data_IF_626563883550
#
_entry.id   IF_626563883550
#
_cell.length_a   1.000
_cell.length_b   1.000
_cell.length_c   1.000
_cell.angle_alpha   90.00
_cell.angle_beta   90.00
_cell.angle_gamma   90.00
#
_symmetry.space_group_name_H-M   'P 1'
#
loop_
_entity.id
_entity.type
_entity.pdbx_description
1 polymer ?
#
# COMPACT_ATOMS: atom_id res chain seq x y z
N UNK A 1 -11.06 1.10 5.05
CA UNK A 1 -10.56 2.47 5.02
C UNK A 1 -10.09 2.87 6.81
N UNK A 2 -8.70 3.30 6.80
CA UNK A 2 -8.17 3.52 8.23
C UNK A 2 -9.02 4.16 8.70
N UNK A 3 -9.39 4.36 9.92
CA UNK A 3 -9.77 5.27 10.91
C UNK A 3 -8.91 6.02 11.59
N UNK A 4 -8.77 7.23 10.72
CA UNK A 4 -8.08 8.22 11.45
C UNK A 4 -8.13 9.36 12.69
N UNK A 5 -6.99 9.23 13.15
CA UNK A 5 -7.07 10.92 14.41
C UNK A 5 -7.22 12.28 13.73
N UNK A 6 -8.34 12.22 14.23
CA UNK A 6 -8.22 13.44 13.23
C UNK A 6 -7.60 14.54 13.50
N UNK A 7 -6.28 15.19 12.65
CA UNK A 7 -5.77 16.06 12.92
C UNK A 7 -6.09 17.72 12.42
N UNK A 8 -6.12 18.37 13.28
CA UNK A 8 -5.88 19.90 13.34
C UNK A 8 -6.68 21.02 12.00
N UNK A 9 -7.32 20.30 11.10
CA UNK A 9 -7.73 21.24 10.07
C UNK A 9 -8.52 22.19 11.13
N UNK A 10 -8.25 23.73 10.92
CA UNK A 10 -9.27 24.94 11.66
C UNK A 10 -10.75 24.14 11.94
N UNK A 11 -11.55 23.71 11.38
CA UNK A 11 -12.76 23.57 11.21
C UNK A 11 -13.43 22.38 11.93
N UNK A 12 -12.60 21.47 11.79
CA UNK A 12 -12.91 19.99 13.14
C UNK A 12 -12.39 19.87 14.48
N UNK A 13 -13.05 19.50 15.12
CA UNK A 13 -12.82 19.48 16.41
C UNK A 13 -12.93 18.11 17.39
N UNK A 14 -13.56 16.99 16.72
CA UNK A 14 -13.66 16.02 16.77
C UNK A 14 -12.13 14.91 17.49
N UNK A 15 -12.75 14.24 18.35
CA UNK A 15 -11.46 13.14 18.73
C UNK A 15 -10.53 12.17 18.14
N UNK A 16 -11.72 11.52 16.78
CA UNK A 16 -11.33 10.75 15.93
C UNK A 16 -12.50 10.37 15.14
N UNK A 17 -12.23 10.16 13.56
CA UNK A 17 -13.35 10.00 12.83
C UNK A 17 -14.05 8.85 13.36
N UNK A 18 -14.11 7.83 13.89
CA UNK A 18 -15.06 6.92 14.32
C UNK A 18 -15.96 7.85 15.10
N UNK A 19 -15.52 7.78 16.37
CA UNK A 19 -16.64 8.50 17.08
C UNK A 19 -17.37 9.53 16.86
N UNK A 20 -16.91 10.65 15.38
CA UNK A 20 -17.30 11.61 14.88
C UNK A 20 -18.83 10.56 14.17
N UNK A 21 -18.44 9.72 13.83
CA UNK A 21 -19.48 9.36 12.76
C UNK A 21 -20.49 8.42 13.65
N UNK A 22 -20.36 7.91 14.67
CA UNK A 22 -20.98 7.23 15.65
C UNK A 22 -21.96 8.81 16.46
N UNK A 23 -21.55 9.92 16.97
CA UNK A 23 -22.04 10.76 16.79
C UNK A 23 -23.59 11.01 15.88
N UNK A 24 -23.26 11.18 14.59
CA UNK A 24 -23.94 11.44 13.49
C UNK A 24 -24.96 10.29 12.77
N UNK A 25 -24.58 8.92 13.03
CA UNK A 25 -25.13 7.85 12.30
C UNK A 25 -25.45 7.13 13.31
N UNK A 26 -26.84 6.47 13.27
CA UNK A 26 -27.22 5.36 13.82
C UNK A 26 -26.38 4.40 13.81
N UNK A 27 -26.24 3.73 12.51
CA UNK A 27 -25.49 2.53 12.44
C UNK A 27 -24.08 2.82 11.18
N UNK A 28 -23.17 2.70 12.12
CA UNK A 28 -21.43 2.63 11.90
C UNK A 28 -20.93 0.68 11.72
N UNK A 29 -20.48 0.76 10.41
CA UNK A 29 -19.53 -0.32 9.75
C UNK A 29 -17.85 0.05 9.80
N UNK A 30 -16.93 -0.36 10.93
CA UNK A 30 -15.87 0.15 10.05
C UNK A 30 -14.91 -1.12 10.52
N UNK A 31 -14.09 -1.32 9.55
CA UNK A 31 -13.22 -2.16 9.00
C UNK A 31 -11.98 -1.55 9.54
N UNK A 32 -10.95 -2.12 10.78
CA UNK A 32 -9.96 -2.37 11.05
C UNK A 32 -8.92 -2.97 11.44
N UNK A 33 -7.74 -2.83 10.19
CA UNK A 33 -6.38 -3.71 10.19
C UNK A 33 -5.56 -2.76 11.60
N UNK A 34 -5.13 -3.69 12.45
CA UNK A 34 -4.22 -2.85 13.02
C UNK A 34 -2.50 -3.15 12.96
N UNK A 35 -2.56 -4.43 11.99
CA UNK A 35 -1.10 -4.29 11.19
C UNK A 35 -1.01 -3.63 10.37
N UNK A 36 -2.08 -2.87 9.76
CA UNK A 36 -1.71 -1.43 8.59
C UNK A 36 -1.30 -0.41 9.23
N UNK A 37 -0.52 -0.21 9.98
CA UNK A 37 -0.24 1.68 10.56
C UNK A 37 0.69 2.15 9.59
N UNK A 38 0.28 2.69 9.00
CA UNK A 38 1.22 3.25 7.49
C UNK A 38 1.85 4.68 8.42
N UNK A 39 0.99 5.79 9.15
CA UNK A 39 1.38 6.90 9.62
C UNK A 39 0.96 6.93 11.07
N UNK A 40 1.91 7.93 12.19
CA UNK A 40 1.69 8.16 12.92
C UNK A 40 -0.24 8.71 13.04
N UNK A 41 -0.81 9.07 12.18
CA UNK A 41 -2.43 9.28 12.55
C UNK A 41 -3.00 7.87 12.30
N UNK A 42 -2.84 7.30 12.15
CA UNK A 42 -3.25 5.78 11.59
C UNK A 42 -3.32 4.85 12.88
N UNK A 43 -2.55 5.59 14.33
CA UNK A 43 -1.97 4.36 15.07
C UNK A 43 -3.09 4.84 16.39
N UNK A 44 -3.65 3.88 16.63
CA UNK A 44 -4.32 3.97 18.34
C UNK A 44 -3.60 3.02 19.80
N UNK A 45 -3.78 4.41 20.27
CA UNK A 45 -3.47 3.49 21.72
C UNK A 45 -3.87 2.32 22.20
N UNK A 46 -2.89 1.38 22.66
CA UNK A 46 -3.24 -0.13 22.99
C UNK A 46 -4.98 -0.43 23.35
N UNK A 47 -4.54 0.53 24.67
CA UNK A 47 -5.79 0.44 25.57
C UNK A 47 -6.83 1.34 24.68
N UNK A 48 -7.15 2.14 24.59
CA UNK A 48 -8.34 2.82 23.57
C UNK A 48 -8.75 1.54 22.83
N UNK A 49 -8.07 0.87 22.00
CA UNK A 49 -8.43 -0.01 20.48
C UNK A 49 -8.79 -1.69 21.57
N UNK A 50 -8.29 -1.77 22.59
CA UNK A 50 -8.89 -3.13 23.27
C UNK A 50 -10.44 -2.44 23.83
N UNK A 51 -10.39 -1.63 24.48
CA UNK A 51 -11.53 -1.10 24.90
C UNK A 51 -12.91 -0.85 23.84
N UNK A 52 -12.57 -0.76 22.72
CA UNK A 52 -13.63 -0.51 21.85
C UNK A 52 -13.75 -2.02 20.97
N UNK A 53 -12.79 -2.72 20.97
CA UNK A 53 -13.04 -3.88 20.74
C UNK A 53 -14.01 -4.82 21.23
N UNK A 54 -13.84 -4.95 23.16
CA UNK A 54 -14.31 -5.49 24.35
C UNK A 54 -15.70 -4.96 24.23
N UNK A 55 -15.77 -3.52 23.87
CA UNK A 55 -17.01 -3.20 24.11
C UNK A 55 -17.58 -3.73 22.68
N UNK A 56 -17.11 -3.84 21.37
CA UNK A 56 -18.07 -4.03 20.17
C UNK A 56 -18.23 -5.63 20.81
N UNK A 57 -17.37 -6.62 21.02
CA UNK A 57 -17.44 -7.70 21.70
C UNK A 57 -18.91 -8.26 22.17
N UNK A 58 -18.89 -7.49 23.62
CA UNK A 58 -20.07 -7.76 24.41
C UNK A 58 -20.96 -7.35 23.55
N UNK A 59 -21.29 -6.32 23.10
CA UNK A 59 -22.63 -6.35 22.17
C UNK A 59 -22.91 -6.80 20.83
N UNK A 60 -21.97 -8.02 20.37
CA UNK A 60 -21.99 -8.79 19.44
C UNK A 60 -22.15 -8.28 18.23
N UNK A 61 -20.96 -7.37 18.21
CA UNK A 61 -20.94 -6.11 16.75
C UNK A 61 -19.65 -6.22 16.77
N UNK A 62 -18.75 -7.03 17.07
CA UNK A 62 -17.39 -7.74 16.55
C UNK A 62 -17.30 -8.94 15.36
N UNK A 63 -16.76 -8.54 14.54
CA UNK A 63 -16.64 -9.80 13.69
C UNK A 63 -15.26 -9.88 12.99
N UNK A 64 -14.20 -11.00 13.30
CA UNK A 64 -12.92 -10.97 12.92
C UNK A 64 -13.01 -11.38 11.14
N UNK A 65 -12.44 -11.08 10.37
CA UNK A 65 -11.86 -11.52 8.82
C UNK A 65 -10.59 -11.98 8.90
N UNK A 66 -10.86 -13.31 8.95
CA UNK A 66 -9.36 -13.94 8.93
C UNK A 66 -8.80 -15.03 7.76
N UNK A 67 -9.60 -14.55 6.79
CA UNK A 67 -10.00 -15.60 6.19
C UNK A 67 -8.40 -14.66 4.44
N UNK A 68 -7.37 -15.07 4.54
CA UNK A 68 -6.45 -14.09 3.36
C UNK A 68 -7.27 -14.41 2.27
N UNK A 69 -7.75 -14.33 1.40
CA UNK A 69 -8.52 -14.26 -0.01
C UNK A 69 -7.48 -13.54 -1.24
N UNK A 70 -6.28 -12.63 -0.90
CA UNK A 70 -5.65 -11.99 -1.81
C UNK A 70 -4.80 -12.45 -2.85
N UNK A 71 -3.88 -13.79 -1.81
CA UNK A 71 -2.63 -14.43 -2.30
C UNK A 71 -3.47 -15.94 -2.54
N UNK A 72 -2.83 -16.22 -3.94
CA UNK A 72 -3.79 -17.58 -4.07
C UNK A 72 -2.31 -18.46 -4.56
N UNK A 73 -2.17 -18.69 -3.14
CA UNK A 73 -0.74 -19.72 -3.24
C UNK A 73 -1.34 -21.11 -1.77
N UNK A 74 -0.35 -21.50 -2.03
CA UNK A 74 -0.24 -22.93 -1.10
C UNK A 74 -0.06 -22.21 0.29
N UNK A 75 -0.30 -22.94 1.91
CA UNK A 75 -0.41 -22.49 2.93
C UNK A 75 1.19 -22.50 3.16
N UNK A 76 2.11 -23.31 2.44
CA UNK A 76 3.82 -22.50 3.07
C UNK A 76 4.09 -21.22 2.89
N UNK A 77 3.51 -21.33 1.64
CA UNK A 77 4.44 -19.67 0.84
C UNK A 77 3.23 -18.11 2.06
N UNK A 78 2.27 -18.87 2.07
CA UNK A 78 1.39 -17.76 3.28
C UNK A 78 1.91 -18.03 4.61
N UNK A 79 2.35 -18.65 5.07
CA UNK A 79 3.07 -18.87 5.98
C UNK A 79 4.28 -18.07 6.21
N UNK A 80 5.29 -18.64 4.78
CA UNK A 80 6.81 -18.01 5.33
C UNK A 80 6.51 -16.74 4.98
N UNK A 81 5.39 -16.13 3.87
CA UNK A 81 5.34 -14.58 4.12
C UNK A 81 4.83 -14.02 5.69
N UNK A 82 3.80 -14.35 6.30
CA UNK A 82 3.60 -14.28 7.66
C UNK A 82 4.80 -14.37 8.50
N UNK A 83 5.56 -15.26 8.22
CA UNK A 83 6.80 -15.41 9.21
C UNK A 83 7.96 -14.00 8.72
N UNK A 84 7.90 -13.93 7.58
CA UNK A 84 8.84 -12.49 7.15
C UNK A 84 8.08 -11.09 8.13
N UNK A 85 6.93 -11.11 7.78
CA UNK A 85 6.04 -10.05 8.29
C UNK A 85 5.95 -9.69 10.36
N UNK A 86 5.39 -11.00 10.30
CA UNK A 86 5.15 -11.09 11.86
C UNK A 86 6.00 -11.39 12.79
N UNK A 87 7.02 -12.35 11.98
CA UNK A 87 8.38 -12.45 12.58
C UNK A 87 9.66 -12.29 12.73
N UNK A 88 9.22 -11.37 11.77
CA UNK A 88 11.06 -10.82 11.42
C UNK A 88 11.64 -12.05 10.75
N UNK A 89 11.83 -13.11 10.84
CA UNK A 89 12.00 -14.18 10.01
C UNK A 89 11.84 -14.26 8.91
N UNK A 90 13.35 -14.94 8.42
CA UNK A 90 14.03 -15.11 6.83
C UNK A 90 14.25 -16.88 6.46
N UNK A 91 13.04 -17.42 6.09
CA UNK A 91 13.23 -19.06 6.01
C UNK A 91 13.82 -18.97 4.52
N UNK A 92 13.81 -20.15 3.94
CA UNK A 92 13.78 -20.40 2.31
C UNK A 92 12.54 -20.35 2.12
N UNK A 93 12.50 -19.92 0.77
CA UNK A 93 11.35 -19.66 -0.02
C UNK A 93 10.91 -20.75 -0.47
N UNK A 94 9.65 -21.40 -0.05
CA UNK A 94 8.93 -22.28 -0.45
C UNK A 94 8.41 -22.49 -1.66
N UNK A 95 8.29 -23.79 -2.38
CA UNK A 95 8.00 -24.54 -3.61
C UNK A 95 6.63 -23.87 -3.63
N UNK A 96 5.79 -23.48 -4.78
CA UNK A 96 4.14 -23.12 -4.70
C UNK A 96 3.71 -23.57 -5.46
N UNK A 97 2.43 -25.31 -5.87
CA UNK A 97 1.62 -25.89 -6.53
C UNK A 97 1.09 -24.83 -7.45
N UNK A 98 0.68 -23.58 -6.86
CA UNK A 98 -0.24 -22.93 -7.06
C UNK A 98 0.43 -21.58 -8.37
N UNK A 99 1.96 -22.05 -8.72
CA UNK A 99 2.91 -21.26 -9.21
C UNK A 99 2.57 -19.42 -8.63
N UNK A 100 2.56 -19.49 -7.40
CA UNK A 100 2.70 -17.82 -6.47
C UNK A 100 4.51 -17.85 -6.93
N UNK A 101 4.95 -17.21 -7.24
CA UNK A 101 6.21 -16.87 -7.23
C UNK A 101 6.57 -15.78 -6.35
N UNK A 102 8.08 -15.88 -5.65
CA UNK A 102 8.20 -14.92 -4.67
C UNK A 102 10.09 -14.86 -5.12
N UNK A 103 10.02 -14.03 -5.65
CA UNK A 103 11.47 -13.84 -6.15
C UNK A 103 12.15 -12.31 -5.44
N UNK A 104 13.52 -12.32 -4.83
CA UNK A 104 14.90 -11.39 -4.33
C UNK A 104 15.73 -11.16 -5.34
N UNK A 105 15.67 -9.56 -5.97
CA UNK A 105 16.36 -9.07 -6.31
C UNK A 105 17.61 -8.64 -5.99
N UNK A 106 18.48 -8.14 -6.21
CA UNK A 106 19.91 -7.49 -5.86
C UNK A 106 20.39 -6.12 -5.74
N UNK A 107 19.21 -5.95 -6.91
CA UNK A 107 19.30 -4.84 -7.67
C UNK A 107 17.90 -4.09 -8.34
N UNK A 108 17.46 -2.62 -7.90
CA UNK A 108 16.17 -2.47 -8.32
C UNK A 108 16.30 -2.29 -9.57
N UNK A 109 17.34 -2.05 -10.61
CA UNK A 109 17.24 -2.40 -11.59
C UNK A 109 16.55 -3.53 -12.39
N UNK A 110 17.20 -4.80 -11.80
CA UNK A 110 17.05 -5.81 -12.06
C UNK A 110 15.08 -6.53 -11.90
N UNK A 111 14.77 -5.76 -11.06
CA UNK A 111 13.42 -5.80 -10.48
C UNK A 111 12.42 -5.25 -11.31
N UNK A 112 12.91 -3.96 -11.66
CA UNK A 112 12.49 -3.17 -13.17
C UNK A 112 11.96 -3.86 -14.28
N UNK A 113 13.55 -4.22 -14.58
CA UNK A 113 13.22 -5.04 -15.98
C UNK A 113 12.31 -6.73 -15.83
N UNK A 114 12.28 -6.71 -14.78
CA UNK A 114 11.44 -8.24 -14.89
C UNK A 114 10.16 -7.83 -14.25
N UNK A 115 9.31 -6.67 -13.68
CA UNK A 115 8.17 -6.38 -14.03
C UNK A 115 8.01 -5.52 -15.27
N UNK A 116 8.54 -4.89 -16.01
CA UNK A 116 8.82 -4.65 -17.47
C UNK A 116 8.34 -5.78 -18.00
N UNK A 117 9.07 -7.22 -17.63
CA UNK A 117 9.16 -8.22 -18.87
C UNK A 117 7.48 -9.04 -18.27
N UNK A 118 7.22 -8.90 -17.18
CA UNK A 118 5.89 -9.34 -16.71
C UNK A 118 4.82 -8.50 -17.23
N UNK A 119 5.12 -7.48 -17.19
CA UNK A 119 3.96 -6.84 -17.91
C UNK A 119 3.27 -6.83 -19.32
N UNK A 120 4.55 -7.02 -20.19
CA UNK A 120 4.49 -7.41 -21.46
C UNK A 120 3.87 -9.04 -21.74
N UNK A 121 3.52 -9.88 -20.50
CA UNK A 121 3.11 -10.88 -20.83
C UNK A 121 1.14 -10.68 -20.41
N UNK A 122 0.25 -11.45 -21.73
CA UNK A 122 -1.29 -11.07 -21.57
C UNK A 122 -1.52 -11.41 -20.24
N UNK A 123 -0.98 -12.62 -19.67
CA UNK A 123 -1.51 -13.74 -18.70
C UNK A 123 -1.05 -12.86 -17.29
N UNK A 124 -0.32 -11.98 -17.51
CA UNK A 124 0.70 -11.43 -15.94
C UNK A 124 -0.40 -10.70 -14.92
N UNK A 125 -1.89 -9.86 -16.01
CA UNK A 125 -2.41 -8.73 -15.13
C UNK A 125 -1.61 -7.62 -15.18
N UNK A 126 -1.69 -6.97 -13.92
CA UNK A 126 -1.03 -5.57 -13.70
C UNK A 126 0.14 -6.08 -13.17
N UNK A 127 1.32 -5.30 -13.26
CA UNK A 127 2.08 -5.43 -13.23
C UNK A 127 2.55 -4.17 -12.68
N UNK A 128 3.26 -3.96 -11.37
CA UNK A 128 3.74 -2.59 -10.76
C UNK A 128 4.68 -2.78 -9.94
N UNK A 129 5.21 -1.27 -9.85
CA UNK A 129 6.70 -1.21 -8.80
C UNK A 129 5.34 -0.44 -7.72
N UNK A 130 6.24 -0.64 -6.37
CA UNK A 130 5.74 0.09 -5.09
C UNK A 130 6.59 0.50 -4.31
N UNK A 131 6.49 1.56 -3.72
CA UNK A 131 7.59 1.23 -2.43
C UNK A 131 6.80 2.37 -1.68
N UNK A 132 7.36 2.44 0.09
CA UNK A 132 6.76 2.89 0.88
C UNK A 132 6.92 4.61 0.76
N UNK A 133 6.53 5.42 1.44
CA UNK A 133 6.38 7.00 1.68
C UNK A 133 7.77 7.40 2.24
N UNK A 134 9.19 6.64 1.88
CA UNK A 134 10.28 6.89 2.76
C UNK A 134 11.02 8.36 1.93
N UNK A 135 10.76 8.48 0.70
CA UNK A 135 11.47 9.60 -0.29
C UNK A 135 10.41 11.31 0.29
N UNK A 136 10.67 12.05 -0.12
CA UNK A 136 10.42 13.13 0.05
C UNK A 136 9.99 13.45 -1.18
N UNK A 137 8.33 14.24 -1.22
CA UNK A 137 7.27 14.35 -2.24
C UNK A 137 6.22 15.58 -1.80
N UNK A 138 6.13 16.37 -2.55
CA UNK A 138 4.80 17.52 -2.58
C UNK A 138 4.30 17.15 -3.38
N UNK A 139 2.98 17.26 -3.30
CA UNK A 139 1.80 17.19 -4.50
C UNK A 139 1.96 18.70 -5.13
N UNK A 140 2.02 18.68 -6.37
CA UNK A 140 1.83 19.53 -7.12
C UNK A 140 2.97 20.89 -7.19
N UNK A 141 4.20 20.31 -6.49
CA UNK A 141 5.46 21.03 -6.76
C UNK A 141 6.83 20.45 -7.35
N UNK A 142 7.27 20.99 -7.84
CA UNK A 142 9.01 20.10 -8.33
C UNK A 142 9.89 20.90 -7.40
N UNK A 143 10.44 19.38 -7.25
CA UNK A 143 11.96 19.57 -6.31
C UNK A 143 12.77 20.32 -6.86
N UNK A 144 13.47 21.14 -6.11
CA UNK A 144 14.48 22.58 -6.27
C UNK A 144 15.46 21.90 -7.36
N UNK A 145 15.84 22.13 -8.21
CA UNK A 145 17.08 21.71 -8.94
C UNK A 145 16.63 20.17 -9.69
N UNK A 146 15.60 19.80 -9.79
CA UNK A 146 15.19 18.47 -10.54
C UNK A 146 13.41 18.54 -11.24
N UNK A 147 13.35 17.61 -12.13
CA UNK A 147 12.07 17.66 -13.21
C UNK A 147 11.02 17.23 -12.47
N UNK A 148 11.48 16.32 -11.55
CA UNK A 148 10.63 15.22 -10.67
C UNK A 148 10.95 14.77 -10.01
N UNK A 149 10.29 14.10 -8.43
CA UNK A 149 10.64 13.73 -7.18
C UNK A 149 10.77 12.32 -7.54
N UNK A 150 12.04 11.74 -6.80
CA UNK A 150 12.54 10.50 -7.07
C UNK A 150 12.67 9.18 -6.10
N UNK A 151 12.07 8.15 -6.08
CA UNK A 151 12.61 6.82 -5.61
C UNK A 151 13.93 6.76 -5.99
N UNK A 152 14.62 6.93 -5.44
CA UNK A 152 16.44 6.31 -5.31
C UNK A 152 17.01 5.17 -4.15
N UNK A 153 17.89 4.65 -5.09
CA UNK A 153 18.76 3.17 -4.42
C UNK A 153 20.00 3.27 -5.16
N UNK A 154 21.10 4.05 -4.28
CA UNK A 154 22.31 3.92 -4.92
C UNK A 154 21.98 5.85 -6.02
N UNK A 155 22.86 4.82 -7.46
CA UNK A 155 22.93 5.20 -8.75
C UNK A 155 21.11 5.44 -9.31
N UNK A 156 20.60 4.66 -9.15
CA UNK A 156 19.14 3.97 -10.03
C UNK A 156 17.92 4.78 -9.04
N UNK A 157 17.62 5.51 -10.09
CA UNK A 157 16.20 6.53 -10.03
C UNK A 157 15.08 6.00 -10.73
N UNK A 158 13.85 6.50 -10.24
CA UNK A 158 12.51 6.62 -11.17
C UNK A 158 11.55 7.61 -10.11
N UNK A 159 10.71 8.00 -11.32
CA UNK A 159 9.83 9.39 -11.21
C UNK A 159 8.79 8.45 -9.74
N UNK A 160 8.76 9.46 -9.05
CA UNK A 160 7.91 9.15 -8.02
C UNK A 160 6.48 9.27 -8.07
N UNK A 161 5.29 8.44 -7.56
CA UNK A 161 4.03 8.91 -7.28
C UNK A 161 3.15 10.16 -9.06
N UNK A 162 2.55 9.31 -9.23
CA UNK A 162 1.92 10.26 -11.18
C UNK A 162 2.03 11.56 -10.99
N UNK A 163 3.64 11.98 -11.12
CA UNK A 163 3.78 13.52 -10.95
C UNK A 163 3.55 14.32 -12.46
N UNK A 164 4.14 13.29 -13.35
CA UNK A 164 3.62 13.53 -14.72
C UNK A 164 2.46 14.66 -14.94
N UNK A 165 2.29 16.17 -14.98
CA UNK A 165 1.13 16.54 -15.75
C UNK A 165 0.82 15.33 -16.99
N UNK A 166 -0.57 15.60 -17.02
CA UNK A 166 -1.00 14.89 -18.13
C UNK A 166 -0.55 15.94 -19.52
N UNK A 167 0.35 15.65 -19.96
CA UNK A 167 1.30 17.28 -20.98
C UNK A 167 0.31 16.23 -22.29
N UNK A 168 -0.82 17.24 -22.74
CA UNK A 168 -1.16 17.05 -23.75
C UNK A 168 -1.85 15.70 -23.88
N UNK A 169 -3.23 15.95 -24.45
CA UNK A 169 -4.16 14.68 -24.78
C UNK A 169 -3.08 13.82 -25.55
N UNK A 170 -2.53 14.15 -26.24
CA UNK A 170 -1.68 13.34 -27.16
C UNK A 170 -0.73 12.21 -26.11
N UNK A 171 -0.11 13.11 -25.03
CA UNK A 171 0.43 11.95 -24.07
C UNK A 171 -0.43 10.80 -23.56
N UNK A 172 -1.48 10.97 -22.92
CA UNK A 172 -2.27 10.16 -22.23
C UNK A 172 -2.82 9.67 -23.85
N UNK A 173 -2.79 9.19 -24.69
CA UNK A 173 -3.67 8.72 -25.70
C UNK A 173 -2.20 7.92 -26.25
N UNK A 174 -1.39 8.40 -26.35
CA UNK A 174 0.16 7.29 -26.55
C UNK A 174 0.34 6.18 -25.18
N UNK A 175 -0.03 7.05 -24.18
CA UNK A 175 -0.19 6.08 -22.77
C UNK A 175 -0.95 5.31 -22.88
N UNK A 176 -1.70 4.95 -23.35
CA UNK A 176 -3.13 4.35 -23.22
C UNK A 176 -2.64 2.44 -23.59
N UNK A 177 -1.82 2.63 -24.19
CA UNK A 177 -1.44 1.82 -25.05
C UNK A 177 0.16 0.54 -24.59
N UNK A 178 0.61 1.91 -23.40
CA UNK A 178 1.83 0.87 -22.79
C UNK A 178 1.00 0.53 -21.35
N UNK A 179 1.52 -0.48 -20.83
CA UNK A 179 1.33 -1.34 -19.52
C UNK A 179 1.77 0.13 -18.39
N UNK A 180 1.48 -0.27 -17.50
CA UNK A 180 1.94 0.76 -16.38
C UNK A 180 3.69 0.89 -16.54
N UNK A 181 4.02 -0.72 -16.00
CA UNK A 181 5.57 -0.33 -16.11
C UNK A 181 6.32 0.14 -17.05
N UNK A 182 5.59 0.31 -18.18
CA UNK A 182 6.51 0.77 -19.44
C UNK A 182 6.39 2.45 -19.57
N UNK A 183 5.36 3.42 -18.72
CA UNK A 183 5.10 4.33 -18.45
C UNK A 183 6.42 5.49 -17.49
N UNK A 184 6.74 6.09 -17.67
CA UNK A 184 7.78 7.20 -17.60
C UNK A 184 7.46 7.12 -15.37
N UNK A 185 6.50 7.21 -15.17
CA UNK A 185 5.99 6.71 -13.86
C UNK A 185 5.77 5.56 -13.26
N UNK A 186 6.63 5.04 -12.72
CA UNK A 186 6.82 3.42 -12.17
C UNK A 186 6.73 2.93 -11.05
N UNK A 187 7.41 4.04 -10.23
CA UNK A 187 7.19 3.72 -8.66
C UNK A 187 5.92 4.57 -7.93
N UNK A 188 5.01 3.59 -7.39
CA UNK A 188 3.99 4.08 -6.20
C UNK A 188 3.79 4.24 -5.00
N UNK A 189 3.75 5.23 -4.59
CA UNK A 189 3.41 4.82 -2.58
C UNK A 189 2.34 3.73 -2.75
N UNK A 190 2.66 3.66 -1.34
CA UNK A 190 1.72 2.23 -1.03
C UNK A 190 1.03 2.32 0.55
#
# INVERSE_FOLDING_TARGET
AHLLWTQGKQSYRGKNQLYDLLERAKVVVAVFDQNQVLSTQQYWEYEELMSLQHEAQLNGNLMYLSNQMRINSDKATVDWIRSLIDEQEVGKIPADSKNYDIQIFDSPEELHEAIKAKAQSQDSGISRLTATFDWDYVDKRKPEGEDYWYVRVGDWKLPWNLQLPVASKKQSIKNKHLSWAEQEQTVDEV
#
